data_IF_128505248716
#
_entry.id   IF_128505248716
#
_cell.length_a   1.000
_cell.length_b   1.000
_cell.length_c   1.000
_cell.angle_alpha   90.00
_cell.angle_beta   90.00
_cell.angle_gamma   90.00
#
_symmetry.space_group_name_H-M   'P 1'
#
loop_
_entity.id
_entity.type
_entity.pdbx_description
1 polymer ?
#
# COMPACT_ATOMS: atom_id res chain seq x y z
N UNK A 1 -1.90 15.53 -7.88
CA UNK A 1 -1.59 15.33 -6.86
C UNK A 1 -2.89 16.51 -6.00
N UNK A 2 -2.57 17.74 -6.49
CA UNK A 2 -3.81 18.61 -6.10
C UNK A 2 -5.50 18.14 -6.27
N UNK A 3 -5.71 17.60 -7.34
CA UNK A 3 -6.38 16.65 -7.11
C UNK A 3 -6.99 15.51 -6.17
N UNK A 4 -5.62 14.65 -5.63
CA UNK A 4 -6.06 13.43 -5.29
C UNK A 4 -6.26 13.88 -3.51
N UNK A 5 -5.43 14.86 -3.21
CA UNK A 5 -5.42 15.90 -1.89
C UNK A 5 -6.55 16.80 -1.76
N UNK A 6 -7.43 17.06 -2.77
CA UNK A 6 -8.61 17.79 -2.52
C UNK A 6 -9.88 16.75 -1.94
N UNK A 7 -9.41 15.38 -2.30
CA UNK A 7 -10.45 14.80 -1.24
C UNK A 7 -10.12 13.91 -0.18
N UNK A 8 -8.97 14.56 0.57
CA UNK A 8 -8.26 14.39 1.75
C UNK A 8 -8.76 15.19 2.50
N UNK A 9 -9.25 15.04 4.11
CA UNK A 9 -9.32 16.52 5.08
C UNK A 9 -7.97 16.70 5.49
N UNK A 10 -6.99 15.83 5.65
CA UNK A 10 -5.37 15.53 6.13
C UNK A 10 -4.70 14.70 5.36
N UNK A 11 -3.46 14.42 5.54
CA UNK A 11 -2.52 13.76 4.90
C UNK A 11 -0.85 13.66 5.51
N UNK A 12 -0.85 12.25 5.32
CA UNK A 12 1.02 12.28 5.34
C UNK A 12 1.28 11.46 4.32
N UNK A 13 2.76 12.18 4.53
CA UNK A 13 3.66 11.53 3.28
C UNK A 13 4.77 11.24 3.88
N UNK A 14 4.88 9.58 4.01
CA UNK A 14 6.39 8.87 3.76
C UNK A 14 7.21 8.48 2.91
N UNK A 15 8.25 8.70 3.18
CA UNK A 15 9.56 8.04 1.96
C UNK A 15 9.99 6.60 2.52
N UNK A 16 9.93 5.78 1.54
CA UNK A 16 10.43 4.49 2.04
C UNK A 16 11.85 4.40 1.24
N UNK A 17 12.95 4.10 2.29
CA UNK A 17 14.43 4.22 2.08
C UNK A 17 14.88 2.76 2.22
N UNK A 18 14.18 2.08 1.67
CA UNK A 18 14.97 0.61 1.50
C UNK A 18 14.78 0.22 0.46
N UNK A 19 14.32 0.98 -0.48
CA UNK A 19 14.60 1.16 -2.45
C UNK A 19 15.43 1.63 -2.77
N UNK A 20 16.02 1.14 -3.87
CA UNK A 20 17.31 1.86 -4.86
C UNK A 20 16.23 2.73 -5.74
N UNK A 21 17.05 3.96 -6.36
CA UNK A 21 16.56 4.24 -7.46
C UNK A 21 15.65 3.66 -8.82
N UNK A 22 16.75 2.22 -8.71
CA UNK A 22 16.11 1.31 -9.89
C UNK A 22 15.23 0.81 -9.90
N UNK A 23 15.30 0.03 -8.17
CA UNK A 23 13.93 -0.36 -7.64
C UNK A 23 12.65 0.43 -7.86
N UNK A 24 12.71 1.90 -7.37
CA UNK A 24 11.56 2.89 -7.50
C UNK A 24 11.12 2.82 -9.26
N UNK A 25 12.36 2.92 -10.00
CA UNK A 25 11.49 3.21 -11.20
C UNK A 25 10.90 1.90 -11.52
N UNK A 26 11.26 0.47 -11.41
CA UNK A 26 10.79 -0.99 -11.87
C UNK A 26 9.51 -0.58 -11.62
N UNK A 27 9.24 -0.32 -9.35
CA UNK A 27 8.09 -0.29 -8.92
C UNK A 27 7.03 0.71 -9.74
N UNK A 28 7.45 1.61 -10.31
CA UNK A 28 6.07 2.69 -10.97
C UNK A 28 6.59 2.56 -12.41
N UNK A 29 6.70 1.45 -13.45
CA UNK A 29 6.57 1.02 -14.24
C UNK A 29 5.34 0.04 -14.15
N UNK A 30 5.56 -0.85 -13.21
CA UNK A 30 4.99 -1.72 -12.59
C UNK A 30 3.15 -1.43 -12.24
N UNK A 31 3.83 -0.27 -11.55
CA UNK A 31 1.97 0.17 -11.31
C UNK A 31 1.37 1.05 -12.38
N UNK A 32 2.01 1.47 -13.80
CA UNK A 32 1.37 2.24 -14.57
C UNK A 32 0.91 1.06 -15.39
N UNK A 33 0.84 -0.27 -15.19
CA UNK A 33 0.66 -1.11 -16.42
C UNK A 33 -0.89 -1.70 -15.72
N UNK A 34 -0.99 -1.36 -14.40
CA UNK A 34 -1.81 -2.07 -13.31
C UNK A 34 -3.27 -0.82 -13.67
N UNK A 35 -2.89 -0.06 -14.07
CA UNK A 35 -4.18 1.78 -14.20
C UNK A 35 -5.34 0.69 -14.83
N UNK A 36 -6.68 0.35 -14.26
CA UNK A 36 -8.08 0.79 -14.79
C UNK A 36 -8.17 -0.79 -14.30
N UNK A 37 -7.22 -1.69 -13.40
CA UNK A 37 -8.10 -2.90 -12.74
C UNK A 37 -8.94 -2.18 -11.45
N UNK A 38 -9.82 -3.26 -11.29
CA UNK A 38 -10.53 -3.10 -10.63
C UNK A 38 -11.14 -3.26 -9.46
N UNK A 39 -11.22 -2.37 -8.46
CA UNK A 39 -11.14 -2.33 -7.01
C UNK A 39 -12.00 -3.57 -6.40
N UNK A 40 -11.21 -3.87 -5.57
CA UNK A 40 -11.58 -5.46 -4.61
C UNK A 40 -11.03 -5.45 -3.28
N UNK A 41 -12.35 -5.44 -2.21
CA UNK A 41 -12.00 -5.66 -0.66
C UNK A 41 -12.46 -6.84 -0.17
N UNK A 42 -11.42 -7.86 0.10
CA UNK A 42 -11.57 -9.21 0.46
C UNK A 42 -10.42 -9.44 1.66
N UNK A 43 -10.52 -10.20 1.97
CA UNK A 43 -9.35 -10.70 3.12
C UNK A 43 -8.50 -11.57 2.53
N UNK A 44 -7.03 -11.70 3.14
CA UNK A 44 -5.90 -12.16 2.65
C UNK A 44 -5.86 -13.47 2.47
N UNK A 45 -5.55 -13.86 1.06
CA UNK A 45 -5.73 -15.15 0.24
C UNK A 45 -6.80 -15.63 -0.26
N UNK A 46 -8.01 -14.83 -0.30
CA UNK A 46 -8.70 -14.29 -1.55
C UNK A 46 -8.24 -13.69 -2.38
N UNK A 47 -8.67 -13.41 -3.90
CA UNK A 47 -8.51 -12.35 -4.88
C UNK A 47 -9.19 -11.00 -4.24
N UNK A 48 -8.25 -9.83 -3.82
CA UNK A 48 -7.93 -8.53 -3.31
C UNK A 48 -7.35 -7.63 -4.02
N UNK A 49 -7.73 -6.51 -3.97
CA UNK A 49 -7.40 -5.63 -4.73
C UNK A 49 -7.78 -4.18 -4.37
N UNK A 50 -7.27 -3.38 -3.18
CA UNK A 50 -7.40 -2.10 -2.70
C UNK A 50 -5.73 -1.28 -2.91
N UNK A 51 -6.04 -0.73 -2.13
CA UNK A 51 -4.66 0.44 -2.22
C UNK A 51 -3.53 -0.05 -1.92
N UNK A 52 -3.91 -0.54 -0.13
CA UNK A 52 -2.58 -1.41 0.09
C UNK A 52 -2.12 -2.40 -0.01
N UNK A 53 -3.10 -3.73 -0.64
CA UNK A 53 -2.64 -5.07 -1.13
C UNK A 53 -1.55 -4.77 -2.95
N UNK A 54 -2.10 -3.83 -3.67
CA UNK A 54 -1.97 -3.20 -5.01
C UNK A 54 -0.56 -2.72 -4.77
N UNK A 55 0.27 -2.09 -3.36
CA UNK A 55 1.43 -1.67 -2.96
C UNK A 55 2.31 -3.13 -2.46
N UNK A 56 2.13 -3.54 -2.12
CA UNK A 56 2.06 -4.93 -1.05
C UNK A 56 2.77 -5.98 -2.68
N UNK A 57 1.85 -6.39 -3.56
CA UNK A 57 1.77 -7.29 -4.16
C UNK A 57 2.94 -6.39 -5.32
N UNK A 58 3.45 -4.79 -5.40
CA UNK A 58 4.30 -4.91 -6.68
C UNK A 58 5.58 -4.71 -5.71
N UNK A 59 5.73 -4.00 -4.24
CA UNK A 59 7.02 -4.35 -3.51
C UNK A 59 7.86 -5.56 -3.32
N UNK A 60 7.08 -6.22 -3.22
CA UNK A 60 6.90 -7.84 -2.95
C UNK A 60 7.76 -8.45 -4.31
N UNK A 61 7.35 -8.42 -5.22
CA UNK A 61 7.89 -8.31 -6.50
C UNK A 61 9.37 -8.50 -6.54
N UNK A 62 9.80 -6.87 -5.77
CA UNK A 62 11.34 -6.31 -6.12
C UNK A 62 12.20 -6.39 -4.96
N UNK A 63 11.48 -6.75 -3.49
CA UNK A 63 12.66 -6.97 -2.15
C UNK A 63 11.52 -7.88 -1.72
N UNK A 64 11.87 -8.60 -0.27
CA UNK A 64 11.35 -8.63 1.10
C UNK A 64 10.48 -7.24 1.55
N UNK A 65 9.68 -7.55 1.17
CA UNK A 65 8.42 -6.93 2.42
C UNK A 65 7.04 -7.54 3.15
N UNK A 66 7.12 -7.00 4.05
CA UNK A 66 6.14 -8.32 4.59
C UNK A 66 5.62 -7.16 6.22
N UNK A 67 4.58 -6.37 5.37
CA UNK A 67 3.93 -5.43 6.52
C UNK A 67 3.10 -6.56 7.32
N UNK A 68 2.79 -6.09 8.41
CA UNK A 68 1.73 -6.66 9.31
C UNK A 68 0.11 -6.46 9.02
N UNK A 69 -0.54 -7.32 8.88
CA UNK A 69 -1.86 -7.61 8.39
C UNK A 69 -2.60 -7.33 9.54
N UNK A 70 -4.06 -7.09 9.75
CA UNK A 70 -4.45 -7.45 10.93
C UNK A 70 -5.50 -8.18 10.58
N UNK A 71 -6.26 -8.78 11.75
CA UNK A 71 -7.60 -9.33 11.64
C UNK A 71 -9.02 -8.32 12.23
N UNK A 72 -9.50 -8.47 11.31
CA UNK A 72 -10.79 -7.74 11.10
C UNK A 72 -11.89 -8.79 12.13
N UNK A 73 -12.57 -8.76 12.39
CA UNK A 73 -13.63 -9.81 13.45
C UNK A 73 -15.25 -9.00 13.00
N UNK A 74 -15.40 -9.17 11.57
CA UNK A 74 -16.71 -8.53 11.61
C UNK A 74 -18.02 -9.93 10.85
N UNK A 75 -19.22 -9.78 11.05
CA UNK A 75 -20.29 -10.71 10.09
C UNK A 75 -19.89 -10.53 8.43
N UNK A 76 -19.38 -11.36 7.91
CA UNK A 76 -19.41 -11.03 6.50
C UNK A 76 -18.09 -10.82 5.56
N UNK A 77 -17.53 -9.60 6.66
CA UNK A 77 -16.31 -9.23 6.42
C UNK A 77 -15.27 -9.89 7.20
N UNK A 78 -14.91 -10.79 7.79
CA UNK A 78 -14.16 -11.83 8.77
C UNK A 78 -13.00 -11.34 8.01
N UNK A 79 -11.64 -11.40 8.22
CA UNK A 79 -10.42 -11.84 7.73
C UNK A 79 -9.41 -10.87 7.73
N UNK A 80 -7.76 -11.01 7.65
CA UNK A 80 -6.86 -10.29 7.76
C UNK A 80 -6.72 -9.75 6.38
N UNK A 81 -6.34 -8.28 6.58
CA UNK A 81 -6.74 -7.12 6.14
C UNK A 81 -5.10 -6.26 6.37
N UNK A 82 -4.24 -5.77 5.43
CA UNK A 82 -3.62 -4.78 5.46
C UNK A 82 -3.97 -3.20 5.22
N UNK A 83 -3.45 -2.60 6.52
CA UNK A 83 -4.39 -1.28 7.06
C UNK A 83 -3.16 -0.46 6.50
N UNK A 84 -3.46 0.67 5.95
CA UNK A 84 -2.24 2.11 5.37
C UNK A 84 -1.12 2.38 6.85
N UNK A 85 -1.44 2.31 7.74
CA UNK A 85 -0.50 2.37 8.93
C UNK A 85 0.57 1.13 9.03
N UNK A 86 0.20 0.19 8.36
CA UNK A 86 1.32 -0.93 8.57
C UNK A 86 2.49 -0.40 7.66
N UNK A 87 1.88 0.52 6.40
CA UNK A 87 3.46 0.73 5.63
C UNK A 87 3.66 1.95 6.81
N UNK A 88 3.37 2.93 7.34
CA UNK A 88 3.87 4.32 8.11
C UNK A 88 4.99 4.28 9.09
N UNK A 89 4.35 2.97 9.32
CA UNK A 89 5.13 2.03 10.58
C UNK A 89 6.09 1.09 10.47
N UNK A 90 6.30 0.97 8.66
CA UNK A 90 7.36 -0.22 8.40
C UNK A 90 9.09 0.10 8.46
N UNK A 91 9.26 -0.51 8.98
CA UNK A 91 11.12 -0.31 8.96
C UNK A 91 11.72 0.04 7.82
N UNK A 92 12.28 1.22 8.05
CA UNK A 92 13.13 2.11 6.67
C UNK A 92 11.96 3.09 6.29
N UNK A 93 10.76 3.86 6.35
CA UNK A 93 10.59 4.74 6.47
C UNK A 93 10.84 6.02 7.11
N UNK A 94 10.76 7.20 6.14
CA UNK A 94 11.30 8.69 6.72
C UNK A 94 9.74 9.34 6.46
N UNK A 95 9.57 10.30 7.81
CA UNK A 95 8.17 11.17 7.52
C UNK A 95 9.05 12.13 6.75
N UNK A 96 8.16 12.33 5.71
CA UNK A 96 8.10 13.51 5.17
C UNK A 96 7.78 15.18 5.40
N UNK A 97 6.29 14.67 6.10
CA UNK A 97 5.45 15.71 6.33
C UNK A 97 4.39 14.86 7.11
N UNK A 98 3.61 15.21 8.55
CA UNK A 98 2.67 14.94 9.25
C UNK A 98 2.04 16.35 9.56
N UNK A 99 0.91 16.06 9.53
CA UNK A 99 0.08 17.52 10.02
C UNK A 99 -0.77 17.28 11.51
#
# INVERSE_FOLDING_TARGET
MREFLAHARDFGAVRMKFLSEEQKARLAASLLRRVGESFTLRPRGEANLYCTTLLEQEISKITEFSPQYFELNLAVLGGEYLAPKAFWHYGGVEILYEW
#
